data_IF_989046407282
#
_entry.id   IF_989046407282
#
_cell.length_a   1.000
_cell.length_b   1.000
_cell.length_c   1.000
_cell.angle_alpha   90.00
_cell.angle_beta   90.00
_cell.angle_gamma   90.00
#
_symmetry.space_group_name_H-M   'P 1'
#
loop_
_entity.id
_entity.type
_entity.pdbx_description
1 polymer ?
#
# COMPACT_ATOMS: atom_id res chain seq x y z
N UNK A 1 0.92 24.52 -42.93
CA UNK A 1 0.09 24.41 -41.65
C UNK A 1 0.35 22.90 -41.10
N UNK A 2 1.78 22.58 -40.50
CA UNK A 2 2.20 21.23 -40.00
C UNK A 2 1.56 21.23 -38.20
N UNK A 3 0.42 19.81 -38.69
CA UNK A 3 -0.57 19.53 -37.51
C UNK A 3 1.03 18.72 -36.58
N UNK A 4 1.44 19.18 -35.63
CA UNK A 4 2.58 18.02 -34.47
C UNK A 4 1.46 18.31 -33.92
N UNK A 5 1.06 16.34 -34.11
CA UNK A 5 0.88 15.22 -33.13
C UNK A 5 1.25 15.51 -31.96
N UNK A 6 0.36 16.22 -30.86
CA UNK A 6 0.82 15.78 -29.75
C UNK A 6 0.77 14.55 -29.18
N UNK A 7 1.44 13.81 -29.41
CA UNK A 7 1.78 12.12 -28.89
C UNK A 7 1.74 12.75 -27.23
N UNK A 8 0.30 12.41 -26.77
CA UNK A 8 0.31 12.49 -25.47
C UNK A 8 1.12 11.70 -24.23
N UNK A 9 1.97 12.84 -23.30
CA UNK A 9 2.56 11.82 -22.64
C UNK A 9 1.87 10.86 -21.20
N UNK A 10 1.68 10.03 -21.86
CA UNK A 10 0.94 8.61 -21.29
C UNK A 10 1.40 7.59 -20.93
N UNK A 11 3.01 7.53 -21.38
CA UNK A 11 3.45 5.78 -21.54
C UNK A 11 4.59 5.92 -19.89
N UNK A 12 4.83 7.27 -19.28
CA UNK A 12 5.49 7.44 -18.01
C UNK A 12 4.28 6.32 -17.15
N UNK A 13 2.99 7.86 -16.59
CA UNK A 13 2.29 7.32 -15.64
C UNK A 13 1.60 5.95 -15.64
N UNK A 14 1.50 5.53 -16.70
CA UNK A 14 0.84 3.89 -17.16
C UNK A 14 2.22 2.89 -16.78
N UNK A 15 3.05 3.01 -16.94
CA UNK A 15 4.10 1.78 -16.78
C UNK A 15 4.39 2.21 -15.32
N UNK A 16 4.49 3.43 -14.43
CA UNK A 16 4.65 3.88 -13.07
C UNK A 16 3.43 2.69 -12.73
N UNK A 17 1.98 3.13 -13.11
CA UNK A 17 0.73 2.25 -12.45
C UNK A 17 0.81 1.25 -12.85
N UNK A 18 1.35 0.65 -13.90
CA UNK A 18 1.00 -0.78 -14.18
C UNK A 18 2.34 -1.83 -13.10
N UNK A 19 3.47 -0.96 -12.30
CA UNK A 19 4.41 -1.32 -11.73
C UNK A 19 4.19 -1.75 -10.14
N UNK A 20 3.43 -0.91 -9.79
CA UNK A 20 2.26 -0.20 -8.66
C UNK A 20 1.37 -1.53 -8.49
N UNK A 21 0.67 -1.92 -9.40
CA UNK A 21 -0.62 -2.46 -9.59
C UNK A 21 0.39 -4.08 -9.28
N UNK A 22 1.46 -4.35 -10.03
CA UNK A 22 2.11 -5.79 -9.93
C UNK A 22 2.75 -5.70 -8.25
N UNK A 23 3.27 -4.73 -8.24
CA UNK A 23 3.67 -4.85 -6.43
C UNK A 23 2.88 -4.91 -5.50
N UNK A 24 1.74 -4.01 -5.50
CA UNK A 24 0.99 -4.71 -5.26
C UNK A 24 -0.25 -5.44 -4.89
N UNK A 25 -0.66 -6.44 -5.88
CA UNK A 25 -0.79 -8.06 -6.19
C UNK A 25 0.07 -8.82 -5.59
N UNK A 26 1.62 -8.58 -5.29
CA UNK A 26 2.58 -9.45 -5.13
C UNK A 26 2.30 -9.26 -3.09
N UNK A 27 2.52 -8.27 -3.03
CA UNK A 27 2.27 -8.34 -1.45
C UNK A 27 0.93 -8.56 -1.07
N UNK A 28 -0.23 -8.00 -1.26
CA UNK A 28 -1.49 -8.56 -0.85
C UNK A 28 -1.47 -9.91 -0.71
N UNK A 29 -1.36 -10.78 -2.02
CA UNK A 29 -1.48 -12.31 -2.03
C UNK A 29 0.02 -12.86 -1.08
N UNK A 30 1.10 -12.12 -0.77
CA UNK A 30 1.89 -12.94 0.12
C UNK A 30 1.23 -13.87 1.28
N UNK A 31 2.27 -14.94 1.78
CA UNK A 31 1.50 -15.36 3.43
C UNK A 31 1.58 -14.03 4.48
N UNK A 32 1.16 -14.44 4.90
CA UNK A 32 1.38 -13.07 6.23
C UNK A 32 2.25 -13.38 6.86
N UNK A 33 2.84 -14.35 6.96
CA UNK A 33 4.55 -14.71 8.25
C UNK A 33 5.31 -14.15 7.16
N UNK A 34 5.29 -14.46 5.78
CA UNK A 34 6.73 -13.88 4.70
C UNK A 34 6.59 -13.04 4.60
N UNK A 35 5.68 -12.01 4.80
CA UNK A 35 5.33 -10.39 4.53
C UNK A 35 5.83 -10.13 5.85
N UNK A 36 5.48 -10.17 7.06
CA UNK A 36 5.78 -9.61 8.31
C UNK A 36 7.70 -9.77 8.43
N UNK A 37 8.24 -11.32 8.20
CA UNK A 37 9.62 -11.61 8.05
C UNK A 37 10.33 -10.35 6.99
N UNK A 38 9.71 -10.15 5.97
CA UNK A 38 10.53 -9.14 4.99
C UNK A 38 10.34 -7.87 5.18
N UNK A 39 8.69 -7.63 5.83
CA UNK A 39 9.12 -6.37 6.39
C UNK A 39 10.77 -6.18 7.52
N UNK A 40 10.44 -6.86 8.62
CA UNK A 40 11.07 -6.84 9.68
C UNK A 40 12.54 -6.99 9.08
N UNK A 41 13.32 -7.73 8.34
CA UNK A 41 14.41 -7.73 7.85
C UNK A 41 14.81 -6.27 6.67
N UNK A 42 13.76 -5.21 6.30
CA UNK A 42 14.06 -4.25 5.96
C UNK A 42 13.93 -3.11 7.20
N UNK A 43 13.60 -3.28 8.22
CA UNK A 43 14.07 -2.51 9.34
C UNK A 43 15.58 -2.66 10.00
N UNK A 44 16.02 -3.82 9.54
CA UNK A 44 17.59 -4.17 10.07
C UNK A 44 18.63 -3.81 9.12
N UNK A 45 19.78 -3.32 9.65
CA UNK A 45 20.68 -2.55 9.31
C UNK A 45 21.05 -3.49 7.61
N UNK A 46 21.70 -3.09 6.81
CA UNK A 46 21.72 -4.10 5.56
C UNK A 46 22.62 -5.23 6.11
N UNK A 47 22.49 -6.18 5.94
CA UNK A 47 23.43 -7.00 6.02
C UNK A 47 22.99 -7.24 4.70
N UNK A 48 24.68 -8.09 4.48
CA UNK A 48 24.82 -8.52 2.89
C UNK A 48 24.21 -9.30 2.12
N UNK A 49 22.87 -9.98 2.51
CA UNK A 49 22.00 -10.93 2.46
C UNK A 49 21.62 -10.44 1.35
N UNK A 50 22.49 -11.37 -0.21
CA UNK A 50 22.03 -11.74 -1.77
C UNK A 50 20.38 -11.91 -1.81
N UNK A 51 20.06 -12.41 -1.16
CA UNK A 51 18.35 -12.76 -0.93
C UNK A 51 17.41 -12.20 -0.76
N UNK A 52 17.45 -10.97 -1.18
CA UNK A 52 16.34 -9.90 -0.94
C UNK A 52 15.76 -10.37 -2.03
N UNK A 53 14.21 -11.23 -1.93
CA UNK A 53 13.58 -11.97 -2.58
C UNK A 53 12.73 -10.98 -3.38
N UNK A 54 11.75 -10.88 -4.69
CA UNK A 54 10.89 -10.34 -5.35
C UNK A 54 9.77 -9.53 -4.15
N UNK A 55 9.76 -10.11 -2.80
CA UNK A 55 9.00 -9.58 -2.00
C UNK A 55 9.64 -8.14 -1.05
N UNK A 56 10.81 -8.17 -0.79
CA UNK A 56 11.62 -7.66 -0.28
C UNK A 56 11.76 -6.18 -1.30
N UNK A 57 12.32 -6.78 -2.59
CA UNK A 57 12.07 -5.25 -3.77
C UNK A 57 10.67 -4.78 -3.81
N UNK A 58 9.56 -5.37 -3.66
CA UNK A 58 8.30 -4.87 -3.85
C UNK A 58 7.86 -3.93 -2.43
N UNK A 59 8.28 -4.48 -1.32
CA UNK A 59 8.43 -3.36 -0.33
C UNK A 59 8.97 -2.68 -0.20
N UNK A 60 10.86 -2.19 -1.35
CA UNK A 60 11.47 -1.07 -1.38
C UNK A 60 10.89 -0.02 -2.32
N UNK A 61 10.19 -1.28 -3.55
CA UNK A 61 9.40 -0.44 -4.74
C UNK A 61 8.30 0.70 -3.39
N UNK A 62 7.48 -0.36 -2.77
CA UNK A 62 6.61 0.45 -2.38
C UNK A 62 6.60 1.55 -1.58
N UNK A 63 7.81 1.40 -0.38
CA UNK A 63 7.96 2.51 0.12
C UNK A 63 8.49 3.59 -0.95
N UNK A 64 9.18 3.64 -1.56
CA UNK A 64 9.90 4.63 -2.77
C UNK A 64 8.86 5.25 -3.49
N UNK A 65 7.54 4.62 -4.09
CA UNK A 65 6.59 5.07 -4.42
C UNK A 65 5.63 6.02 -3.44
N UNK A 66 5.67 5.74 -2.35
CA UNK A 66 4.74 6.49 -1.45
C UNK A 66 5.41 7.68 -1.36
N UNK A 67 6.90 7.81 -0.88
CA UNK A 67 7.35 8.70 -0.49
C UNK A 67 7.57 9.86 -1.78
N UNK A 68 7.69 9.13 -3.01
CA UNK A 68 7.47 10.30 -4.29
C UNK A 68 6.24 10.71 -4.16
N UNK A 69 5.19 9.77 -3.87
CA UNK A 69 3.49 10.28 -4.00
C UNK A 69 3.37 11.96 -3.19
N UNK A 70 3.80 11.42 -1.68
CA UNK A 70 3.71 12.06 -1.05
C UNK A 70 4.31 13.79 -0.85
N UNK A 71 5.68 13.25 -1.80
CA UNK A 71 6.22 14.27 -1.92
C UNK A 71 5.73 15.31 -2.80
N UNK A 72 5.43 15.08 -4.39
CA UNK A 72 4.42 15.26 -5.34
C UNK A 72 3.28 15.70 -5.11
N UNK A 73 2.39 15.56 -4.07
CA UNK A 73 0.97 15.26 -3.67
C UNK A 73 0.34 14.69 -4.54
N UNK A 74 0.50 13.56 -5.13
CA UNK A 74 -0.55 12.72 -5.52
C UNK A 74 -0.81 11.89 -5.14
N UNK A 75 -2.41 11.36 -5.58
CA UNK A 75 -2.92 10.85 -4.82
C UNK A 75 -2.37 9.26 -4.73
N UNK A 76 -2.45 8.48 -3.40
CA UNK A 76 -2.04 7.63 -2.97
C UNK A 76 -3.60 6.45 -3.61
N UNK A 77 -4.31 6.70 -4.03
CA UNK A 77 -5.51 5.56 -4.10
C UNK A 77 -4.86 4.68 -4.54
N UNK A 78 -4.54 4.45 -5.51
CA UNK A 78 -3.20 3.20 -6.51
C UNK A 78 -3.03 2.05 -5.52
N UNK A 79 -2.62 2.64 -4.57
CA UNK A 79 -2.13 1.54 -2.91
C UNK A 79 -2.93 1.39 -1.69
N UNK A 80 -3.45 2.48 -1.53
CA UNK A 80 -4.52 2.49 -0.82
C UNK A 80 -6.37 1.30 -0.81
N UNK A 81 -6.73 2.21 -2.57
CA UNK A 81 -8.09 1.09 -2.67
C UNK A 81 -7.45 -0.64 -2.44
N UNK A 82 -6.56 -1.02 -3.34
CA UNK A 82 -6.36 -2.43 -3.53
C UNK A 82 -6.21 -2.76 -1.38
N UNK A 83 -5.69 -1.80 -0.95
CA UNK A 83 -5.48 -2.79 0.63
C UNK A 83 -6.60 -2.55 1.48
N UNK A 84 -7.69 -1.56 1.06
CA UNK A 84 -9.54 -1.12 1.41
C UNK A 84 -9.89 -2.84 1.23
N UNK A 85 -9.94 -3.43 -0.39
CA UNK A 85 -10.07 -4.00 -1.14
C UNK A 85 -9.31 -5.53 -0.26
N UNK A 86 -8.27 -5.42 -0.02
CA UNK A 86 -7.75 -6.80 0.85
C UNK A 86 -8.15 -7.44 1.72
N UNK A 87 -8.79 -6.15 2.99
CA UNK A 87 -9.59 -6.14 4.02
C UNK A 87 -10.78 -6.81 3.90
N UNK A 88 -11.48 -6.81 2.78
CA UNK A 88 -12.74 -7.10 2.64
C UNK A 88 -12.71 -9.19 1.83
N UNK A 89 -11.70 -9.30 1.56
CA UNK A 89 -11.06 -10.64 0.93
C UNK A 89 -10.83 -11.79 2.17
N UNK A 90 -10.42 -11.41 3.27
CA UNK A 90 -10.26 -12.42 4.68
C UNK A 90 -11.63 -11.67 5.54
N UNK A 91 -12.14 -13.05 5.66
CA UNK A 91 -12.81 -13.16 6.94
C UNK A 91 -12.04 -13.21 8.38
N UNK A 92 -12.67 -12.54 9.37
CA UNK A 92 -12.03 -12.77 10.63
C UNK A 92 -11.26 -13.70 10.62
N UNK A 93 -10.05 -13.63 10.56
CA UNK A 93 -8.67 -14.42 10.68
C UNK A 93 -7.86 -14.42 12.30
N UNK A 94 -7.50 -15.15 12.56
CA UNK A 94 -6.43 -14.45 13.80
C UNK A 94 -5.35 -13.76 13.39
N UNK A 95 -4.95 -13.87 12.28
CA UNK A 95 -3.78 -13.29 11.43
C UNK A 95 -3.99 -11.82 11.01
N UNK A 96 -2.88 -11.14 11.32
CA UNK A 96 -3.29 -9.71 10.67
C UNK A 96 -3.67 -10.14 8.73
N UNK A 97 -4.48 -9.37 7.99
CA UNK A 97 -4.08 -8.48 6.96
C UNK A 97 -3.33 -8.58 6.15
N UNK A 98 -2.68 -8.68 4.66
CA UNK A 98 -1.33 -8.31 4.58
C UNK A 98 -1.86 -6.84 4.22
N UNK A 99 -3.11 -6.31 4.24
CA UNK A 99 -2.94 -4.37 4.36
C UNK A 99 -2.78 -4.31 5.60
N UNK A 100 -3.30 -4.86 6.75
CA UNK A 100 -2.63 -4.19 7.98
C UNK A 100 -1.17 -4.60 8.44
N UNK A 101 -0.23 -5.72 7.93
CA UNK A 101 1.23 -5.56 8.20
C UNK A 101 1.84 -4.15 7.43
N UNK A 102 1.03 -3.69 6.06
CA UNK A 102 1.79 -3.26 5.34
C UNK A 102 1.74 -1.64 6.34
N UNK A 103 0.84 -1.58 5.85
CA UNK A 103 -0.23 -0.10 7.06
C UNK A 103 0.88 0.02 8.38
N UNK A 104 1.04 -0.80 8.94
CA UNK A 104 2.04 -0.86 10.17
C UNK A 104 2.95 -0.51 9.96
N UNK A 105 3.57 -1.10 8.70
CA UNK A 105 4.66 -0.74 8.40
C UNK A 105 5.08 0.96 7.93
N UNK A 106 4.14 1.25 7.24
CA UNK A 106 4.16 2.41 6.38
C UNK A 106 4.11 3.68 7.54
N UNK A 107 3.12 2.98 8.41
CA UNK A 107 2.47 4.18 9.67
C UNK A 107 3.64 4.62 10.50
N UNK A 108 5.09 3.94 10.62
CA UNK A 108 6.15 4.05 11.31
C UNK A 108 6.68 5.56 10.90
N UNK A 109 6.82 5.77 9.89
CA UNK A 109 7.15 7.03 9.16
C UNK A 109 6.02 8.26 9.79
N UNK A 110 6.51 9.10 10.31
CA UNK A 110 5.17 9.90 10.52
C UNK A 110 4.59 11.04 9.20
N UNK A 111 5.43 11.29 8.56
CA UNK A 111 5.24 12.31 7.56
C UNK A 111 4.34 11.36 6.49
N UNK A 112 4.71 10.06 6.26
CA UNK A 112 3.81 8.93 5.63
C UNK A 112 2.60 8.52 6.16
N UNK A 113 2.66 8.36 7.49
CA UNK A 113 1.34 8.10 8.39
C UNK A 113 0.29 9.59 8.22
N UNK A 114 0.67 11.02 8.13
CA UNK A 114 -0.39 11.82 8.36
C UNK A 114 -0.89 11.95 6.64
N UNK A 115 -0.11 11.46 5.60
CA UNK A 115 -0.08 11.79 4.14
C UNK A 115 -1.18 10.34 3.88
N UNK A 116 -0.62 9.30 4.50
CA UNK A 116 -2.05 8.02 4.18
C UNK A 116 -3.16 8.11 5.02
N UNK A 117 -3.25 8.85 5.84
CA UNK A 117 -4.69 9.05 6.70
C UNK A 117 -5.38 9.96 6.20
N UNK A 118 -4.90 11.06 5.70
CA UNK A 118 -5.30 12.07 4.82
C UNK A 118 -6.16 11.71 3.26
N UNK A 119 -5.51 10.94 2.68
CA UNK A 119 -5.84 10.03 1.66
C UNK A 119 -6.88 9.06 2.17
N UNK A 120 -6.87 8.29 2.57
CA UNK A 120 -7.40 7.04 3.52
C UNK A 120 -9.22 8.43 3.75
N UNK A 121 -9.22 9.21 4.10
CA UNK A 121 -10.12 10.20 4.71
C UNK A 121 -11.09 10.44 3.19
N UNK A 122 -9.68 10.90 2.46
CA UNK A 122 -10.33 11.68 0.87
C UNK A 122 -11.28 10.63 0.26
N UNK A 123 -10.64 9.23 0.60
CA UNK A 123 -11.27 8.02 -0.68
C UNK A 123 -12.54 7.66 0.14
N UNK A 124 -12.65 8.00 1.26
CA UNK A 124 -13.63 7.81 1.88
C UNK A 124 -14.93 8.74 1.48
N UNK A 125 -14.76 9.93 1.90
CA UNK A 125 -15.48 11.47 1.63
C UNK A 125 -16.03 11.32 0.44
N UNK A 126 -15.45 10.64 -0.44
CA UNK A 126 -15.71 10.85 -1.74
C UNK A 126 -17.36 10.22 -2.34
N UNK A 127 -17.69 9.34 -1.16
CA UNK A 127 -18.91 8.60 -1.36
C UNK A 127 -19.50 7.66 -2.41
N UNK A 128 -18.23 7.79 -3.72
CA UNK A 128 -18.77 7.01 -4.42
C UNK A 128 -19.28 5.29 -4.55
N UNK A 129 -18.47 4.69 -3.45
CA UNK A 129 -18.45 3.48 -3.44
C UNK A 129 -18.95 2.72 -2.33
N UNK A 130 -19.61 2.04 -2.31
CA UNK A 130 -20.19 1.46 -1.12
C UNK A 130 -19.21 -0.14 -0.92
N UNK A 131 -18.86 -0.41 -1.95
CA UNK A 131 -17.84 -1.36 -1.34
C UNK A 131 -16.58 -1.27 -0.40
N UNK A 132 -16.41 0.12 -1.15
CA UNK A 132 -14.99 0.33 -0.42
C UNK A 132 -15.24 1.38 1.27
N UNK A 133 -16.33 1.71 1.21
CA UNK A 133 -16.75 2.22 2.36
C UNK A 133 -17.49 0.98 3.59
N UNK A 134 -17.49 -0.21 2.93
CA UNK A 134 -17.65 -1.05 3.97
C UNK A 134 -16.06 -1.58 4.12
N UNK A 135 -15.06 -1.91 3.10
CA UNK A 135 -13.69 -2.02 3.32
C UNK A 135 -13.26 -1.45 4.28
N UNK A 136 -13.11 -0.23 4.26
CA UNK A 136 -12.89 0.61 5.64
C UNK A 136 -13.57 0.62 6.44
N UNK A 137 -14.52 0.14 6.68
CA UNK A 137 -15.29 -0.21 8.25
C UNK A 137 -14.23 -1.54 8.67
N UNK A 138 -13.99 -2.08 8.03
CA UNK A 138 -13.09 -3.62 8.41
C UNK A 138 -11.94 -3.30 8.52
N UNK A 139 -11.51 -2.74 7.69
CA UNK A 139 -9.70 -1.95 7.78
C UNK A 139 -9.59 -1.23 9.28
N UNK A 140 -10.44 -0.26 9.57
CA UNK A 140 -10.95 0.24 11.34
C UNK A 140 -10.78 -0.62 11.90
N UNK A 141 -12.05 -1.25 11.98
CA UNK A 141 -11.90 -2.35 12.61
C UNK A 141 -10.78 -2.85 12.87
N UNK A 142 -9.80 -3.59 11.85
CA UNK A 142 -8.83 -4.49 12.25
C UNK A 142 -7.45 -3.73 12.81
N UNK A 143 -7.88 -2.85 12.31
CA UNK A 143 -6.29 -1.81 13.04
C UNK A 143 -6.16 -1.28 14.67
N UNK A 144 -7.94 -1.24 15.00
CA UNK A 144 -8.28 -0.88 16.58
C UNK A 144 -7.89 -2.54 17.09
N UNK A 145 -8.63 -3.23 16.41
CA UNK A 145 -8.17 -4.79 16.89
C UNK A 145 -6.70 -5.25 17.03
N UNK A 146 -5.73 -4.47 15.99
CA UNK A 146 -4.16 -5.28 15.99
C UNK A 146 -3.56 -4.51 17.05
N UNK A 147 -3.97 -3.25 17.40
CA UNK A 147 -3.09 -2.41 18.45
C UNK A 147 -3.69 -3.27 19.85
N UNK A 148 -4.61 -3.37 20.39
CA UNK A 148 -4.79 -4.86 21.47
C UNK A 148 -4.52 -5.73 21.07
N UNK A 149 -3.66 -6.36 20.81
CA UNK A 149 -3.50 -7.72 20.59
C UNK A 149 -1.48 -7.67 20.73
N UNK A 150 -1.28 -5.96 20.49
CA UNK A 150 0.28 -6.02 20.74
C UNK A 150 0.36 -5.42 21.66
N UNK A 151 -0.29 -4.53 22.58
CA UNK A 151 -0.32 -3.68 23.45
C UNK A 151 -0.30 -4.93 25.01
#
# INVERSE_FOLDING_TARGET
MEYETIIWKSESTSMASAMVGRVMNTLLNARPKKLENAVARLGEAPHNSVEGGSLEESLRFLNKFVKEAVEEKQSLDEVLVPMIENALKFKESKHPTQAMILLNWLFQDEALFTALANDLANIISRREDRYIALGWCRLVRSLVEYENRMA
#
